data_IF_548946022985
#
_entry.id   IF_548946022985
#
_cell.length_a   1.000
_cell.length_b   1.000
_cell.length_c   1.000
_cell.angle_alpha   90.00
_cell.angle_beta   90.00
_cell.angle_gamma   90.00
#
_symmetry.space_group_name_H-M   'P 1'
#
loop_
_entity.id
_entity.type
_entity.pdbx_description
1 polymer ?
#
# COMPACT_ATOMS: atom_id res chain seq x y z
N UNK A 1 -7.94 39.96 22.40
CA UNK A 1 -8.18 39.57 20.80
C UNK A 1 -9.64 38.73 20.72
N UNK A 2 -10.26 38.71 19.62
CA UNK A 2 -11.08 38.12 19.62
C UNK A 2 -10.89 36.39 18.92
N UNK A 3 -11.24 35.15 19.99
CA UNK A 3 -11.00 34.24 20.26
C UNK A 3 -11.27 33.44 18.33
N UNK A 4 -10.51 32.87 17.34
CA UNK A 4 -10.63 32.25 15.95
C UNK A 4 -10.55 30.64 16.25
N UNK A 5 -11.73 30.04 15.90
CA UNK A 5 -11.49 28.60 16.03
C UNK A 5 -11.61 28.05 14.03
N UNK A 6 -11.37 26.62 13.81
CA UNK A 6 -12.01 26.28 12.65
C UNK A 6 -12.99 25.67 12.88
N UNK A 7 -13.93 25.90 11.90
CA UNK A 7 -15.43 25.30 12.06
C UNK A 7 -15.74 23.67 11.24
N UNK A 8 -14.94 23.92 9.89
CA UNK A 8 -14.48 22.44 9.55
C UNK A 8 -13.65 22.44 8.32
N UNK A 9 -13.21 21.08 8.38
CA UNK A 9 -12.34 20.94 7.41
C UNK A 9 -13.03 19.84 6.45
N UNK A 10 -12.75 19.73 4.73
CA UNK A 10 -13.50 19.28 4.29
C UNK A 10 -11.87 17.84 3.27
N UNK A 11 -12.04 16.95 3.03
CA UNK A 11 -10.91 16.06 2.81
C UNK A 11 -12.13 14.92 2.01
N UNK A 12 -11.51 14.74 1.02
CA UNK A 12 -12.08 13.63 -0.60
C UNK A 12 -10.66 13.01 -1.03
N UNK A 13 -10.95 12.00 -1.36
CA UNK A 13 -9.98 10.66 -1.47
C UNK A 13 -10.66 9.47 -2.57
N UNK A 14 -9.58 9.60 -3.48
CA UNK A 14 -10.07 8.35 -4.13
C UNK A 14 -8.41 7.49 -4.40
N UNK A 15 -8.94 6.06 -4.59
CA UNK A 15 -7.42 5.29 -5.13
C UNK A 15 -8.55 4.36 -6.07
N UNK A 16 -7.58 4.04 -7.40
CA UNK A 16 -7.68 2.84 -7.75
C UNK A 16 -6.40 1.93 -8.35
N UNK A 17 -7.10 0.82 -8.58
CA UNK A 17 -6.26 -0.35 -8.53
C UNK A 17 -6.36 -0.99 -9.81
N UNK A 18 -5.52 -1.15 -10.50
CA UNK A 18 -5.49 -1.49 -11.89
C UNK A 18 -4.42 -2.81 -12.22
N UNK A 19 -4.26 -3.83 -12.90
CA UNK A 19 -3.41 -4.64 -13.28
C UNK A 19 -2.21 -3.83 -14.23
N UNK A 20 -2.13 -2.19 -14.31
CA UNK A 20 -1.24 -1.73 -14.87
C UNK A 20 -0.64 -0.95 -13.88
N UNK A 21 -0.56 -1.85 -12.65
CA UNK A 21 0.40 -1.15 -11.52
C UNK A 21 1.98 -1.32 -11.80
N UNK A 22 2.78 -0.29 -11.63
CA UNK A 22 4.18 -0.13 -11.28
C UNK A 22 4.88 -1.61 -12.06
N UNK A 23 5.28 -1.72 -13.11
CA UNK A 23 6.08 -3.13 -13.82
C UNK A 23 6.23 -3.90 -12.45
N UNK A 24 6.08 -4.88 -12.12
CA UNK A 24 6.62 -5.74 -11.37
C UNK A 24 8.24 -5.96 -10.71
N UNK A 25 9.02 -5.11 -10.74
CA UNK A 25 10.03 -4.99 -10.53
C UNK A 25 10.62 -5.49 -9.29
N UNK A 26 10.11 -6.83 -8.66
CA UNK A 26 10.30 -7.20 -7.41
C UNK A 26 11.78 -7.69 -7.58
N UNK A 27 12.87 -6.98 -6.87
CA UNK A 27 13.80 -7.39 -7.36
C UNK A 27 14.06 -7.62 -5.99
N UNK A 28 13.77 -9.09 -5.75
CA UNK A 28 15.11 -9.98 -4.33
C UNK A 28 16.12 -10.09 -4.80
N UNK A 29 16.70 -9.02 -3.88
CA UNK A 29 18.34 -9.55 -3.79
C UNK A 29 18.45 -10.25 -2.83
N UNK A 30 18.87 -11.46 -3.52
CA UNK A 30 19.63 -12.99 -3.35
C UNK A 30 20.49 -12.86 -1.95
N UNK A 31 21.29 -11.90 -0.96
CA UNK A 31 22.66 -12.14 -0.71
C UNK A 31 22.87 -13.51 -0.79
N UNK A 32 23.72 -13.93 -1.43
CA UNK A 32 24.23 -15.24 -2.31
C UNK A 32 25.21 -16.21 -1.01
N UNK A 33 25.00 -15.68 0.49
CA UNK A 33 24.92 -16.82 0.91
C UNK A 33 25.12 -18.08 0.62
N UNK A 34 26.21 -18.99 0.01
CA UNK A 34 26.10 -20.36 -0.34
C UNK A 34 25.72 -21.09 0.28
N UNK A 35 24.33 -21.89 0.54
CA UNK A 35 23.86 -22.85 1.03
C UNK A 35 22.49 -23.31 0.93
N UNK A 36 21.21 -22.55 0.38
CA UNK A 36 19.83 -23.55 -0.08
C UNK A 36 19.39 -22.20 -0.96
N UNK A 37 19.25 -23.39 -1.84
CA UNK A 37 18.19 -22.93 -2.84
C UNK A 37 17.03 -22.30 -2.14
N UNK A 38 16.64 -20.97 -2.48
CA UNK A 38 15.62 -20.99 -2.06
C UNK A 38 14.42 -21.60 -2.72
N UNK A 39 13.69 -22.32 -2.05
CA UNK A 39 12.61 -23.01 -2.43
C UNK A 39 11.67 -22.43 -1.63
N UNK A 40 10.52 -21.82 -2.21
CA UNK A 40 9.57 -21.27 -1.83
C UNK A 40 8.62 -20.33 -2.40
N UNK A 41 7.70 -21.15 -2.79
CA UNK A 41 6.17 -20.03 -3.17
C UNK A 41 5.79 -19.72 -1.70
N UNK A 42 5.23 -17.92 -2.14
CA UNK A 42 4.83 -17.37 -1.39
C UNK A 42 3.14 -17.06 -2.09
N UNK A 43 2.11 -17.23 -1.58
CA UNK A 43 0.66 -17.03 -2.70
C UNK A 43 0.20 -16.00 -1.34
N UNK A 44 -0.19 -14.86 -2.16
CA UNK A 44 -1.19 -13.81 -1.94
C UNK A 44 -2.38 -14.07 -2.26
N UNK A 45 -3.43 -14.40 -1.48
CA UNK A 45 -4.84 -13.77 -1.75
C UNK A 45 -5.37 -12.87 -1.36
N UNK A 46 -6.08 -11.50 -1.77
CA UNK A 46 -6.59 -10.36 -1.15
C UNK A 46 -7.75 -10.63 -1.14
N UNK A 47 -8.48 -11.98 -0.61
CA UNK A 47 -10.26 -12.65 -0.87
C UNK A 47 -10.80 -11.97 0.46
N UNK A 48 -10.05 -11.22 1.33
CA UNK A 48 -10.83 -10.97 2.52
C UNK A 48 -10.52 -9.35 2.92
N UNK A 49 -10.86 -8.64 3.93
CA UNK A 49 -10.75 -7.30 3.99
C UNK A 49 -9.23 -7.31 4.45
N UNK A 50 -8.73 -5.83 3.96
CA UNK A 50 -6.88 -6.01 4.06
C UNK A 50 -6.99 -4.12 4.26
N UNK A 51 -5.95 -3.75 4.67
CA UNK A 51 -4.77 -2.69 4.86
C UNK A 51 -4.56 -2.25 3.48
N UNK A 52 -3.95 -1.42 2.61
CA UNK A 52 -3.38 -0.59 1.86
C UNK A 52 -2.35 0.67 2.17
N UNK A 53 -1.05 0.62 2.28
CA UNK A 53 -0.25 1.69 2.28
C UNK A 53 0.43 2.32 1.31
N UNK A 54 0.05 3.51 0.66
CA UNK A 54 0.99 3.92 -0.60
C UNK A 54 2.25 4.45 -0.14
N UNK A 55 3.13 5.17 -0.02
CA UNK A 55 4.38 5.21 0.17
C UNK A 55 4.89 6.35 -0.97
N UNK A 56 5.42 7.46 0.02
CA UNK A 56 6.13 7.99 -1.20
C UNK A 56 7.97 7.32 -1.27
N UNK A 57 8.80 8.47 -1.54
CA UNK A 57 10.17 7.94 -1.81
C UNK A 57 10.78 7.98 -0.95
N UNK A 58 10.18 8.20 0.25
CA UNK A 58 11.05 8.49 1.32
C UNK A 58 10.55 7.68 2.82
N UNK A 59 9.58 7.20 2.16
CA UNK A 59 8.98 6.07 3.17
C UNK A 59 7.96 6.65 3.68
N UNK A 60 7.40 7.83 4.00
CA UNK A 60 6.55 7.99 4.75
C UNK A 60 4.94 7.75 3.59
N UNK A 61 4.08 7.11 4.17
CA UNK A 61 2.60 7.03 3.78
C UNK A 61 2.03 8.18 3.40
N UNK A 62 1.86 8.39 1.85
CA UNK A 62 0.93 9.27 1.16
C UNK A 62 -0.70 8.87 1.39
N UNK A 63 -1.17 7.53 1.17
CA UNK A 63 -2.37 7.09 1.86
C UNK A 63 -2.47 6.12 2.87
N UNK A 64 -2.87 5.58 3.18
CA UNK A 64 -4.16 4.87 3.66
C UNK A 64 -5.29 4.54 4.36
N UNK A 65 -5.34 3.01 3.55
CA UNK A 65 -6.61 2.64 3.83
C UNK A 65 -7.27 1.37 3.93
N UNK A 66 -8.36 0.99 4.12
CA UNK A 66 -9.23 -0.47 4.41
C UNK A 66 -10.01 -0.64 2.70
N UNK A 67 -9.44 -1.84 2.30
CA UNK A 67 -10.10 -2.02 1.49
C UNK A 67 -11.10 -3.53 2.12
N UNK A 68 -12.91 -3.03 2.33
CA UNK A 68 -13.52 -3.79 3.05
C UNK A 68 -14.09 -4.65 1.91
N UNK A 69 -14.73 -3.92 0.74
CA UNK A 69 -15.87 -4.64 -0.35
C UNK A 69 -15.14 -4.16 -1.59
N UNK A 70 -13.82 -4.73 -2.22
CA UNK A 70 -13.36 -3.91 -3.66
C UNK A 70 -14.71 -4.04 -4.41
N UNK A 71 -15.73 -4.70 -4.63
CA UNK A 71 -16.92 -4.49 -5.86
C UNK A 71 -17.77 -3.15 -5.36
N UNK A 72 -17.63 -2.34 -4.56
CA UNK A 72 -17.59 -0.95 -4.08
C UNK A 72 -17.35 0.08 -4.23
#
# INVERSE_FOLDING_TARGET
AKPLWLGRIGQSIRVKIDERGCTADAMLGIRLSAASLVSGQCEMFLDRPFIFIILGQDQFPLFIGVVNDPLT
#
